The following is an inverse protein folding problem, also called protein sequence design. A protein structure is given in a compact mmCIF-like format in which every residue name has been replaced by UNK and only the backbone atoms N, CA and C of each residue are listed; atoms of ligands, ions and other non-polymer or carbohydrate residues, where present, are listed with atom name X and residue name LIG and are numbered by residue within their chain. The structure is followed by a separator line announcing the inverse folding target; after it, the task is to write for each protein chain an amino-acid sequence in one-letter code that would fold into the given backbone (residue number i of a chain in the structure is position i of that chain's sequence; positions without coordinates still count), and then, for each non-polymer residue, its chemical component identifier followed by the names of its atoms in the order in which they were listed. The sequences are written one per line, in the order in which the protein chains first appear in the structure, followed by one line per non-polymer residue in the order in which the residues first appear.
data_IF_357330728883
#
_entry.id   IF_357330728883
#
_cell.length_a   1.000
_cell.length_b   1.000
_cell.length_c   1.000
_cell.angle_alpha   90.00
_cell.angle_beta   90.00
_cell.angle_gamma   90.00
#
_symmetry.space_group_name_H-M   'P 1'
#
loop_
_entity.id
_entity.type
_entity.pdbx_description
1 polymer ?
#
# COMPACT_ATOMS: atom_id res chain seq x y z
N UNK A 1 36.64 17.36 -70.43
CA UNK A 1 36.24 16.39 -69.15
C UNK A 1 35.33 17.19 -68.49
N UNK A 2 34.12 17.37 -68.00
CA UNK A 2 32.94 17.97 -68.02
C UNK A 2 33.05 17.83 -66.31
N UNK A 3 33.11 19.39 -65.65
CA UNK A 3 32.57 19.36 -64.51
C UNK A 3 31.15 19.50 -64.05
N UNK A 4 30.27 18.84 -63.58
CA UNK A 4 28.58 19.39 -63.19
C UNK A 4 28.47 19.49 -62.29
N UNK A 5 28.72 20.65 -61.23
CA UNK A 5 27.56 21.21 -60.02
C UNK A 5 25.88 21.22 -60.81
N UNK A 6 25.29 20.19 -59.83
CA UNK A 6 23.68 20.55 -59.89
C UNK A 6 23.37 21.53 -58.49
N UNK A 7 22.94 22.44 -58.60
CA UNK A 7 22.16 22.88 -56.82
C UNK A 7 20.45 22.64 -56.92
N UNK A 8 20.09 21.81 -55.91
CA UNK A 8 18.27 21.53 -55.29
C UNK A 8 18.52 21.83 -53.92
N UNK A 9 17.85 23.06 -53.75
CA UNK A 9 16.62 23.46 -53.45
C UNK A 9 16.05 22.86 -51.76
N UNK A 10 16.11 23.84 -50.92
CA UNK A 10 15.08 23.58 -49.94
C UNK A 10 13.72 22.78 -49.69
N UNK A 11 13.41 21.91 -48.90
CA UNK A 11 11.73 22.03 -48.60
C UNK A 11 11.92 21.13 -47.62
N UNK A 12 11.52 21.26 -46.40
CA UNK A 12 11.41 20.49 -45.05
C UNK A 12 10.70 19.78 -44.64
N UNK A 13 10.62 18.35 -44.46
CA UNK A 13 9.73 17.79 -44.13
C UNK A 13 10.06 17.10 -42.74
N UNK A 14 9.49 17.40 -41.05
CA UNK A 14 9.61 16.89 -40.48
C UNK A 14 9.16 15.49 -40.32
N UNK A 15 9.85 14.28 -40.15
CA UNK A 15 9.13 12.76 -40.19
C UNK A 15 8.43 12.81 -38.30
N UNK A 16 7.10 12.76 -39.15
CA UNK A 16 5.57 11.97 -37.91
C UNK A 16 5.75 10.75 -37.98
N UNK A 17 6.25 10.48 -36.93
CA UNK A 17 5.91 9.12 -36.40
C UNK A 17 4.37 9.31 -36.46
N UNK A 18 3.86 8.01 -37.45
CA UNK A 18 2.96 7.99 -37.35
C UNK A 18 2.53 6.40 -36.66
N UNK A 19 2.42 6.31 -35.27
CA UNK A 19 1.99 4.65 -35.31
C UNK A 19 1.26 4.49 -35.82
N UNK A 20 1.66 3.09 -36.49
CA UNK A 20 0.70 2.11 -37.12
C UNK A 20 -0.58 1.63 -36.46
N UNK A 21 -1.76 2.09 -36.77
CA UNK A 21 -2.97 1.35 -36.12
C UNK A 21 -3.42 0.19 -35.75
N UNK A 22 -2.60 -0.83 -36.19
CA UNK A 22 -2.44 -2.07 -36.34
C UNK A 22 -1.03 -2.70 -35.37
N UNK A 23 -0.33 -2.36 -35.34
CA UNK A 23 0.67 -2.41 -33.99
C UNK A 23 0.02 -2.81 -32.90
N UNK A 24 0.07 -4.52 -32.95
CA UNK A 24 -0.77 -5.05 -31.73
C UNK A 24 0.52 -4.91 -30.60
N UNK A 25 0.27 -4.67 -29.33
CA UNK A 25 1.28 -4.30 -28.18
C UNK A 25 1.12 -6.14 -27.60
N UNK A 26 2.88 -5.49 -27.27
CA UNK A 26 3.12 -6.73 -26.61
C UNK A 26 2.36 -7.71 -25.89
N UNK A 27 1.45 -6.68 -25.11
CA UNK A 27 0.64 -7.53 -24.19
C UNK A 27 -0.78 -7.87 -24.95
N UNK A 28 -0.82 -7.59 -26.08
CA UNK A 28 -2.41 -8.22 -26.53
C UNK A 28 -1.81 -9.27 -27.64
N UNK A 29 -0.44 -9.47 -27.83
CA UNK A 29 0.32 -10.44 -28.98
C UNK A 29 0.46 -11.98 -27.86
N UNK A 30 0.44 -11.51 -26.12
CA UNK A 30 0.96 -12.66 -25.71
C UNK A 30 -0.36 -12.75 -24.56
N UNK A 31 -1.25 -12.04 -24.48
CA UNK A 31 -2.47 -12.17 -23.60
C UNK A 31 -3.07 -13.32 -23.75
N UNK A 32 -2.81 -14.48 -24.43
CA UNK A 32 -3.74 -15.79 -24.01
C UNK A 32 -2.64 -16.52 -23.64
N UNK A 33 -1.25 -16.73 -23.81
CA UNK A 33 -0.45 -17.32 -23.01
C UNK A 33 -0.40 -16.75 -21.48
N UNK A 34 -0.03 -15.26 -21.16
CA UNK A 34 -0.57 -14.64 -19.92
C UNK A 34 -2.02 -15.32 -19.34
N UNK A 35 -2.71 -15.25 -19.96
CA UNK A 35 -3.89 -15.83 -19.56
C UNK A 35 -4.37 -16.93 -18.90
N UNK A 36 -3.03 -17.81 -19.28
CA UNK A 36 -3.44 -19.54 -18.69
C UNK A 36 -2.12 -19.55 -17.50
N UNK A 37 -0.96 -18.24 -17.17
CA UNK A 37 -0.37 -18.61 -16.42
C UNK A 37 -1.14 -17.87 -15.31
N UNK A 38 -2.16 -16.90 -15.28
CA UNK A 38 -2.44 -16.17 -14.14
C UNK A 38 -3.78 -16.03 -13.95
N UNK A 39 -3.94 -17.82 -13.82
CA UNK A 39 -5.08 -18.54 -12.94
C UNK A 39 -5.22 -18.56 -11.31
N UNK A 40 -3.86 -17.85 -10.85
CA UNK A 40 -3.71 -18.00 -9.64
C UNK A 40 -3.68 -16.79 -8.70
N UNK A 41 -4.48 -15.56 -9.15
CA UNK A 41 -4.86 -14.55 -8.89
C UNK A 41 -5.76 -13.84 -9.15
N UNK A 42 -6.81 -14.88 -8.69
CA UNK A 42 -8.55 -14.39 -9.03
C UNK A 42 -9.11 -13.19 -8.68
N UNK A 43 -8.39 -12.40 -7.54
CA UNK A 43 -9.54 -10.62 -7.55
C UNK A 43 -8.54 -10.05 -8.32
N UNK A 44 -7.01 -9.88 -8.34
CA UNK A 44 -6.58 -8.85 -9.28
C UNK A 44 -6.91 -8.96 -10.49
N UNK A 45 -6.73 -9.85 -11.38
CA UNK A 45 -7.70 -10.19 -12.75
C UNK A 45 -8.88 -10.11 -12.56
N UNK A 46 -9.42 -10.56 -11.75
CA UNK A 46 -11.39 -10.22 -11.93
C UNK A 46 -11.62 -8.49 -11.54
N UNK A 47 -10.99 -8.22 -11.00
CA UNK A 47 -11.29 -6.39 -10.78
C UNK A 47 -10.19 -5.21 -11.64
N UNK A 48 -8.90 -5.64 -11.91
CA UNK A 48 -8.30 -4.78 -12.87
C UNK A 48 -8.32 -5.13 -14.33
N UNK A 49 -8.69 -6.17 -14.28
CA UNK A 49 -9.19 -6.29 -16.04
C UNK A 49 -10.37 -6.70 -16.77
N UNK A 50 -11.31 -8.29 -15.99
CA UNK A 50 -12.63 -7.93 -16.18
C UNK A 50 -13.04 -6.95 -15.55
N UNK A 51 -13.10 -6.03 -14.66
CA UNK A 51 -13.95 -5.25 -14.45
C UNK A 51 -13.50 -4.13 -14.40
N UNK A 52 -12.50 -3.78 -15.28
CA UNK A 52 -12.03 -2.14 -15.55
C UNK A 52 -13.18 -1.65 -15.94
N UNK A 53 -13.86 -1.63 -16.86
CA UNK A 53 -15.03 -0.60 -17.34
C UNK A 53 -15.78 -0.35 -16.40
N UNK A 54 -15.80 -1.15 -15.09
CA UNK A 54 -16.77 -0.58 -13.76
C UNK A 54 -15.70 -0.15 -12.87
N UNK A 55 -15.19 0.40 -13.06
CA UNK A 55 -14.21 1.07 -11.82
C UNK A 55 -14.73 1.53 -10.41
N UNK A 56 -15.81 2.26 -10.87
CA UNK A 56 -17.03 3.25 -9.79
C UNK A 56 -17.63 2.34 -8.93
N UNK A 57 -17.63 0.79 -9.05
CA UNK A 57 -18.63 0.11 -8.37
C UNK A 57 -17.54 -0.76 -7.80
N UNK A 58 -15.99 -0.55 -7.38
CA UNK A 58 -15.41 -1.62 -6.67
C UNK A 58 -14.10 -0.80 -6.42
N UNK A 59 -13.28 0.32 -7.21
CA UNK A 59 -12.11 1.01 -6.92
C UNK A 59 -12.30 2.35 -5.81
N UNK A 60 -11.18 2.38 -5.00
CA UNK A 60 -11.07 3.36 -4.28
C UNK A 60 -11.06 4.68 -4.79
N UNK A 61 -10.18 4.30 -5.66
CA UNK A 61 -10.06 5.93 -6.36
C UNK A 61 -10.28 5.30 -8.34
N UNK A 62 -11.51 5.68 -8.40
CA UNK A 62 -11.96 5.05 -9.61
C UNK A 62 -11.62 5.64 -11.27
N UNK A 63 -11.06 6.98 -10.57
CA UNK A 63 -10.82 7.71 -11.60
C UNK A 63 -9.22 7.45 -12.19
N UNK A 64 -8.43 7.23 -11.20
CA UNK A 64 -6.91 7.03 -11.39
C UNK A 64 -6.70 5.84 -11.17
N UNK A 65 -5.87 5.62 -12.26
CA UNK A 65 -4.76 4.83 -12.53
C UNK A 65 -3.06 4.94 -12.35
N UNK A 66 -2.85 3.89 -12.17
CA UNK A 66 -1.23 3.53 -12.26
C UNK A 66 -0.60 3.56 -13.78
N UNK A 67 0.16 4.04 -13.89
CA UNK A 67 0.87 3.93 -15.29
C UNK A 67 1.40 2.73 -15.60
N UNK A 68 1.13 1.72 -16.75
CA UNK A 68 2.02 0.41 -16.82
C UNK A 68 3.04 0.52 -16.82
N UNK A 69 4.11 1.76 -16.52
CA UNK A 69 5.53 1.71 -16.00
C UNK A 69 5.37 1.14 -14.59
N UNK A 70 4.87 2.30 -13.69
CA UNK A 70 4.98 1.89 -12.33
C UNK A 70 4.23 0.35 -11.72
N UNK A 71 3.20 -0.09 -12.88
CA UNK A 71 2.50 -1.26 -12.52
C UNK A 71 3.67 -2.26 -12.46
N UNK A 72 4.53 -2.23 -13.90
CA UNK A 72 5.65 -3.35 -13.75
C UNK A 72 6.90 -3.23 -12.69
N UNK A 73 7.05 -1.30 -12.78
CA UNK A 73 8.04 -1.23 -11.54
C UNK A 73 7.68 -1.87 -9.77
N UNK A 74 6.49 -1.99 -9.56
CA UNK A 74 5.75 -2.41 -8.66
C UNK A 74 6.02 -4.17 -8.38
N UNK A 75 5.44 -4.86 -9.49
CA UNK A 75 5.64 -6.08 -10.14
C UNK A 75 7.08 -6.81 -9.67
N UNK A 76 7.79 -6.35 -10.04
CA UNK A 76 9.13 -6.40 -10.57
C UNK A 76 10.28 -6.22 -8.77
N UNK A 77 9.90 -4.84 -8.13
CA UNK A 77 10.28 -4.49 -7.00
C UNK A 77 9.67 -5.49 -5.79
N UNK A 78 8.43 -5.85 -6.17
CA UNK A 78 7.57 -6.46 -4.91
C UNK A 78 8.14 -7.65 -5.04
N UNK A 79 8.27 -8.38 -6.28
CA UNK A 79 9.17 -9.84 -6.13
C UNK A 79 10.10 -10.15 -5.87
N UNK A 80 10.95 -9.14 -5.83
CA UNK A 80 12.57 -9.19 -5.29
C UNK A 80 12.50 -8.71 -4.22
N UNK A 81 11.46 -8.02 -3.43
CA UNK A 81 11.56 -7.86 -1.86
C UNK A 81 10.86 -9.32 -1.29
N UNK A 82 10.06 -9.81 -1.76
CA UNK A 82 9.63 -11.21 -1.58
C UNK A 82 10.64 -12.25 -1.63
N UNK A 83 11.29 -12.08 -2.82
CA UNK A 83 12.39 -13.21 -2.85
C UNK A 83 13.54 -12.87 -1.68
N UNK A 84 13.89 -11.82 -1.50
CA UNK A 84 14.83 -11.50 0.14
C UNK A 84 14.04 -11.56 1.41
N UNK A 85 13.07 -11.50 1.73
CA UNK A 85 12.07 -11.86 2.74
C UNK A 85 12.02 -13.23 2.71
N UNK A 86 12.28 -14.25 1.81
CA UNK A 86 11.60 -15.50 1.93
C UNK A 86 13.32 -16.14 2.10
N UNK A 87 14.16 -15.54 1.25
CA UNK A 87 14.91 -16.31 1.62
C UNK A 87 15.86 -15.95 3.14
N UNK A 88 15.64 -14.80 3.69
CA UNK A 88 15.78 -14.51 4.82
C UNK A 88 15.25 -15.38 5.78
N UNK A 89 13.89 -15.70 5.78
CA UNK A 89 13.24 -16.17 6.58
C UNK A 89 13.71 -17.94 6.56
N UNK A 90 13.68 -18.29 5.15
CA UNK A 90 14.39 -19.71 4.94
C UNK A 90 15.55 -20.05 5.60
N UNK A 91 16.88 -19.03 5.59
CA UNK A 91 18.11 -19.01 6.55
C UNK A 91 18.08 -19.03 7.94
N UNK A 92 16.83 -18.35 8.43
CA UNK A 92 16.98 -18.35 9.81
C UNK A 92 16.12 -19.80 10.21
N UNK A 93 15.15 -19.95 9.44
CA UNK A 93 14.49 -21.69 9.99
C UNK A 93 15.52 -22.45 9.62
N UNK A 94 16.51 -22.74 8.77
CA UNK A 94 17.66 -23.46 8.79
C UNK A 94 18.83 -23.32 10.15
N UNK A 95 18.77 -21.93 10.70
CA UNK A 95 19.55 -21.98 11.51
C UNK A 95 18.82 -22.61 12.35
N UNK A 96 17.77 -22.07 13.02
CA UNK A 96 16.83 -23.02 13.96
C UNK A 96 16.97 -24.07 13.99
N UNK A 97 16.76 -25.06 12.94
CA UNK A 97 16.43 -26.16 12.80
C UNK A 97 17.88 -26.82 12.89
N UNK A 98 19.15 -26.22 12.89
CA UNK A 98 20.16 -26.77 13.27
C UNK A 98 20.96 -26.63 14.43
N UNK A 99 20.06 -26.61 15.51
CA UNK A 99 20.28 -25.84 17.07
C UNK A 99 20.73 -24.60 17.27
N UNK A 100 20.81 -24.06 16.09
CA UNK A 100 20.67 -22.14 16.19
C UNK A 100 19.53 -21.76 17.56
N UNK A 101 20.13 -20.58 18.23
CA UNK A 101 19.18 -20.21 19.31
C UNK A 101 17.97 -19.28 18.83
N UNK A 102 17.17 -20.18 19.70
CA UNK A 102 15.59 -19.60 19.21
C UNK A 102 14.76 -19.93 20.44
N UNK A 103 13.65 -19.37 21.01
CA UNK A 103 12.41 -19.73 21.99
C UNK A 103 10.93 -20.34 21.24
N UNK A 104 11.77 -20.66 19.78
CA UNK A 104 10.71 -21.48 19.48
C UNK A 104 9.98 -23.04 19.68
N UNK A 105 8.93 -23.46 19.81
CA UNK A 105 8.72 -24.60 20.25
C UNK A 105 7.38 -25.26 19.40
N UNK A 106 7.52 -26.32 19.48
CA UNK A 106 6.47 -27.02 18.76
C UNK A 106 5.77 -27.71 19.44
N UNK A 107 5.02 -28.56 20.51
CA UNK A 107 5.16 -28.90 21.49
C UNK A 107 3.99 -28.28 22.37
N UNK A 108 2.65 -28.24 22.26
CA UNK A 108 1.86 -27.33 23.51
C UNK A 108 2.09 -27.82 24.97
N UNK A 109 2.68 -29.12 24.79
CA UNK A 109 3.20 -29.39 26.47
C UNK A 109 4.07 -29.00 26.86
N UNK A 110 5.11 -28.19 26.03
CA UNK A 110 6.10 -27.36 26.47
C UNK A 110 5.46 -26.46 27.68
N UNK A 111 4.89 -25.84 26.86
CA UNK A 111 4.34 -24.54 28.04
C UNK A 111 3.13 -24.44 28.33
N UNK A 112 2.23 -25.63 28.31
CA UNK A 112 0.74 -25.43 28.43
C UNK A 112 -0.18 -25.23 27.50
N UNK A 113 -1.11 -25.27 27.93
CA UNK A 113 -2.26 -25.14 26.49
C UNK A 113 -2.80 -23.85 27.15
N UNK A 114 -2.78 -23.17 28.33
CA UNK A 114 -2.67 -21.65 29.05
C UNK A 114 -2.15 -20.74 27.79
N UNK A 115 -0.73 -21.37 27.82
CA UNK A 115 -0.07 -19.92 27.03
C UNK A 115 0.01 -20.56 25.31
N UNK A 116 -0.38 -21.38 25.39
CA UNK A 116 -0.74 -21.56 23.70
C UNK A 116 -2.01 -20.77 23.45
N UNK A 117 -3.17 -20.49 24.04
CA UNK A 117 -4.58 -19.81 23.54
C UNK A 117 -3.66 -18.19 23.81
N UNK A 118 -2.63 -17.80 24.79
CA UNK A 118 -2.67 -16.86 24.97
C UNK A 118 -2.16 -16.02 24.66
N UNK A 119 -0.84 -16.81 23.41
CA UNK A 119 -0.29 -16.30 22.63
C UNK A 119 -0.49 -15.79 21.42
N UNK A 120 -2.09 -15.97 20.81
CA UNK A 120 -2.84 -15.69 19.95
C UNK A 120 -2.70 -13.66 19.53
N UNK A 121 -3.43 -13.13 20.30
CA UNK A 121 -3.65 -11.81 20.90
C UNK A 121 -2.45 -11.55 21.24
N UNK A 122 -1.55 -11.93 21.66
CA UNK A 122 0.19 -11.57 22.05
C UNK A 122 0.42 -11.38 20.72
N UNK A 123 0.67 -12.38 20.35
CA UNK A 123 1.44 -12.31 18.82
C UNK A 123 0.81 -11.30 17.93
N UNK A 124 -0.30 -11.45 17.49
CA UNK A 124 -1.15 -10.44 16.78
C UNK A 124 -0.84 -9.32 17.50
N UNK A 125 -1.15 -8.67 18.34
CA UNK A 125 -1.22 -7.19 19.19
C UNK A 125 0.50 -6.90 19.50
N UNK A 126 1.28 -7.97 18.83
CA UNK A 126 3.41 -7.41 18.52
C UNK A 126 3.07 -7.18 17.40
N UNK A 127 2.92 -7.94 16.57
CA UNK A 127 3.24 -7.62 14.54
C UNK A 127 2.44 -6.46 14.34
N UNK A 128 1.38 -6.29 15.06
CA UNK A 128 0.24 -5.50 14.24
C UNK A 128 0.55 -3.98 14.74
N UNK A 129 1.14 -3.89 16.52
CA UNK A 129 2.00 -2.79 16.87
C UNK A 129 3.19 -2.01 16.11
N UNK A 130 3.79 -3.36 15.99
CA UNK A 130 5.25 -3.28 15.17
C UNK A 130 5.08 -2.65 14.25
N UNK A 131 4.37 -3.12 13.07
CA UNK A 131 4.01 -2.49 12.04
C UNK A 131 3.49 -1.22 11.46
N UNK A 132 2.70 -0.92 12.87
CA UNK A 132 2.50 0.60 12.62
C UNK A 132 3.06 1.26 13.24
N UNK A 133 4.43 1.06 14.04
CA UNK A 133 5.40 2.00 14.66
C UNK A 133 6.60 1.70 13.78
N UNK A 134 6.65 0.83 13.26
CA UNK A 134 7.93 0.76 11.93
C UNK A 134 6.95 1.29 10.63
N UNK A 135 6.02 1.24 10.31
CA UNK A 135 5.31 2.09 8.94
C UNK A 135 5.75 3.64 9.57
N UNK A 136 5.28 3.97 10.73
CA UNK A 136 5.45 5.74 11.47
C UNK A 136 6.98 6.34 11.06
N UNK A 137 8.17 5.18 11.91
CA UNK A 137 9.23 5.92 11.65
C UNK A 137 9.48 5.77 10.23
N UNK A 138 9.02 4.45 9.54
CA UNK A 138 9.61 5.56 8.13
C UNK A 138 9.20 6.59 7.21
N UNK A 139 7.54 7.37 8.17
CA UNK A 139 7.38 8.08 7.41
C UNK A 139 7.90 9.36 7.80
N UNK A 140 9.19 8.84 8.69
CA UNK A 140 10.02 9.98 9.37
C UNK A 140 10.53 11.05 7.73
N UNK A 141 10.84 12.22 8.27
CA UNK A 141 11.27 13.38 6.96
C UNK A 141 12.75 12.22 6.59
N UNK A 142 13.67 11.49 7.00
CA UNK A 142 14.98 11.13 6.55
C UNK A 142 14.37 9.70 6.26
N UNK A 143 14.01 8.97 6.87
CA UNK A 143 13.61 7.72 6.17
C UNK A 143 12.51 7.38 5.01
N UNK A 144 11.93 8.71 5.24
CA UNK A 144 10.97 8.64 3.98
C UNK A 144 11.51 8.76 2.27
N UNK A 145 12.19 9.82 2.37
CA UNK A 145 12.79 10.57 1.41
C UNK A 145 13.79 9.19 0.83
N UNK A 146 14.14 8.82 1.54
CA UNK A 146 15.24 7.68 1.13
C UNK A 146 14.89 6.14 1.08
N UNK A 147 13.80 5.70 1.83
CA UNK A 147 13.70 4.55 2.02
C UNK A 147 11.49 4.30 1.51
N UNK A 148 10.79 5.18 2.44
CA UNK A 148 9.49 4.71 1.60
C UNK A 148 8.73 5.34 0.80
N UNK A 149 9.33 6.58 0.41
CA UNK A 149 9.23 7.43 -1.04
C UNK A 149 8.95 6.24 -1.76
N UNK A 150 9.61 5.50 -1.94
CA UNK A 150 9.85 4.49 -2.83
C UNK A 150 8.52 3.56 -3.24
N UNK A 151 8.26 3.22 -2.31
CA UNK A 151 6.64 2.47 -1.92
C UNK A 151 5.51 3.89 -2.09
N UNK A 152 5.44 4.84 -1.65
CA UNK A 152 4.98 5.96 -2.16
C UNK A 152 4.21 6.63 -3.78
N UNK A 153 5.59 5.95 -4.31
CA UNK A 153 5.20 5.87 -5.66
C UNK A 153 4.16 5.54 -6.33
N UNK A 154 3.45 4.44 -5.73
CA UNK A 154 1.81 4.36 -5.92
C UNK A 154 0.72 4.32 -5.51
N UNK A 155 0.68 5.65 -5.69
CA UNK A 155 -0.33 6.25 -5.14
C UNK A 155 -1.91 5.94 -5.52
N UNK A 156 -2.49 5.38 -5.97
CA UNK A 156 -3.38 4.01 -6.51
C UNK A 156 -2.87 2.62 -6.33
N UNK A 157 -2.71 2.16 -4.82
CA UNK A 157 -1.97 1.06 -4.51
C UNK A 157 -2.30 -0.16 -5.46
N UNK A 158 -1.91 -1.35 -5.86
CA UNK A 158 -3.09 -2.41 -5.94
C UNK A 158 -1.97 -3.50 -5.25
N UNK A 159 -2.05 -4.74 -5.31
CA UNK A 159 -2.63 -6.46 -4.75
C UNK A 159 -0.57 -6.41 -4.12
N UNK A 160 0.36 -5.57 -5.44
CA UNK A 160 1.24 -6.03 -5.48
C UNK A 160 2.10 -4.84 -4.71
N UNK A 161 1.71 -3.71 -4.24
CA UNK A 161 2.03 -2.64 -4.13
C UNK A 161 2.47 -2.99 -2.57
N UNK A 162 1.90 -4.36 -1.96
CA UNK A 162 2.32 -3.88 -0.30
C UNK A 162 4.05 -4.55 -0.07
N UNK A 163 4.19 -5.09 -1.22
CA UNK A 163 5.61 -5.75 -0.61
C UNK A 163 6.42 -5.21 -1.57
N UNK A 164 6.41 -4.21 -2.30
CA UNK A 164 7.04 -3.03 -3.43
C UNK A 164 7.48 -2.03 -2.43
N UNK A 165 8.35 -2.13 -1.60
CA UNK A 165 9.24 -1.23 -0.76
C UNK A 165 10.38 -1.35 -0.94
N UNK A 166 11.23 -0.37 0.17
CA UNK A 166 12.78 -0.56 -0.59
C UNK A 166 13.34 -2.02 0.12
N UNK A 167 14.59 -2.62 -0.46
CA UNK A 167 14.84 -3.71 0.02
C UNK A 167 15.18 -3.88 1.85
N UNK A 168 16.21 -2.63 1.87
CA UNK A 168 16.33 -2.55 3.22
C UNK A 168 15.23 -2.54 4.28
N UNK A 169 14.18 -1.60 3.68
CA UNK A 169 12.71 -1.42 4.95
C UNK A 169 12.64 -2.62 5.16
N UNK A 170 12.06 -3.68 4.19
CA UNK A 170 11.48 -5.12 3.53
C UNK A 170 12.19 -5.58 5.17
N UNK A 171 13.67 -6.03 4.79
CA UNK A 171 14.61 -6.36 5.88
C UNK A 171 14.33 -6.01 7.22
N UNK A 172 14.21 -4.51 7.17
CA UNK A 172 14.22 -3.98 8.19
C UNK A 172 12.65 -4.47 9.55
N UNK A 173 11.77 -4.21 9.16
CA UNK A 173 10.41 -4.81 9.25
C UNK A 173 10.15 -5.99 9.44
N UNK A 174 10.79 -6.69 8.81
CA UNK A 174 10.71 -8.17 8.80
C UNK A 174 11.53 -8.77 10.35
N UNK A 175 12.88 -8.22 10.35
CA UNK A 175 13.60 -8.60 11.45
C UNK A 175 13.16 -8.37 12.58
N UNK A 176 11.85 -7.30 12.61
CA UNK A 176 11.42 -6.40 14.07
C UNK A 176 10.19 -7.70 14.55
N UNK A 177 9.06 -8.21 13.31
CA UNK A 177 7.92 -8.62 13.34
C UNK A 177 8.88 -10.88 13.87
N UNK A 178 9.73 -10.76 13.64
CA UNK A 178 10.65 -12.22 14.08
C UNK A 178 11.14 -12.16 15.50
N UNK A 179 11.28 -11.06 15.69
CA UNK A 179 11.91 -10.70 17.42
C UNK A 179 11.25 -12.31 18.06
N UNK A 180 9.71 -12.11 18.63
CA UNK A 180 9.33 -12.82 19.10
C UNK A 180 9.68 -14.03 19.35
N UNK A 181 10.49 -14.76 17.92
CA UNK A 181 11.06 -16.36 17.78
C UNK A 181 12.03 -16.28 19.25
N UNK A 182 12.93 -15.58 19.41
CA UNK A 182 14.11 -15.34 19.95
C UNK A 182 13.71 -14.74 21.39
N UNK A 183 12.85 -14.24 21.74
CA UNK A 183 12.84 -13.48 23.41
C UNK A 183 11.64 -13.90 23.99
N UNK A 184 10.86 -14.41 23.42
CA UNK A 184 9.44 -14.86 24.41
C UNK A 184 9.42 -16.82 23.55
N UNK A 185 8.80 -17.27 24.89
CA UNK A 185 8.53 -18.74 24.43
C UNK A 185 7.11 -18.79 23.36
N UNK A 186 7.55 -18.97 21.67
CA UNK A 186 6.70 -18.98 20.62
C UNK A 186 6.23 -19.99 20.30
N UNK A 187 4.96 -20.71 19.82
CA UNK A 187 4.65 -21.70 19.11
C UNK A 187 4.71 -20.83 17.94
N UNK A 188 5.16 -22.30 17.13
CA UNK A 188 4.97 -21.64 15.75
C UNK A 188 3.79 -21.80 14.89
N UNK A 189 2.76 -22.51 15.31
CA UNK A 189 1.93 -22.26 14.69
C UNK A 189 0.79 -20.80 15.09
N UNK A 190 0.77 -20.72 15.92
CA UNK A 190 -0.30 -19.52 16.10
C UNK A 190 0.35 -18.22 15.31
N UNK A 191 2.17 -18.36 15.50
CA UNK A 191 2.74 -17.27 14.47
C UNK A 191 2.86 -17.25 13.61
N UNK A 192 2.89 -18.45 12.83
CA UNK A 192 2.17 -18.34 11.25
C UNK A 192 1.47 -18.10 10.58
N UNK A 193 0.31 -18.46 11.48
CA UNK A 193 -0.91 -18.37 11.48
C UNK A 193 -1.06 -16.91 11.33
N UNK A 194 -1.17 -15.80 12.69
CA UNK A 194 -1.17 -14.46 12.91
C UNK A 194 -0.27 -13.95 11.31
N UNK A 195 0.66 -14.45 11.15
CA UNK A 195 1.70 -14.05 9.94
C UNK A 195 1.34 -13.69 8.68
N UNK A 196 0.42 -14.92 8.77
CA UNK A 196 -0.67 -15.28 7.59
C UNK A 196 -1.62 -14.09 7.46
N UNK A 197 -2.31 -13.85 8.29
CA UNK A 197 -3.63 -12.84 8.62
C UNK A 197 -2.78 -11.85 8.42
N UNK A 198 -1.88 -10.92 9.01
CA UNK A 198 -1.38 -9.80 8.70
C UNK A 198 -1.04 -9.62 7.05
N UNK A 199 -0.05 -10.58 6.60
CA UNK A 199 0.17 -10.22 5.60
C UNK A 199 -0.64 -10.59 4.61
N UNK A 200 -1.80 -11.47 4.41
CA UNK A 200 -3.62 -11.05 3.71
C UNK A 200 -4.02 -9.81 3.91
N UNK A 201 -4.52 -9.55 4.46
CA UNK A 201 -4.67 -7.71 5.07
C UNK A 201 -4.24 -7.13 4.58
N UNK A 202 -2.69 -6.91 4.75
CA UNK A 202 -1.81 -6.38 3.77
C UNK A 202 -2.04 -6.50 2.49
N UNK A 203 -2.38 -7.44 1.79
CA UNK A 203 -2.68 -7.08 0.36
C UNK A 203 -4.14 -7.11 0.02
N UNK A 204 -5.11 -7.14 1.28
CA UNK A 204 -6.36 -6.39 1.12
C UNK A 204 -6.34 -4.81 1.07
N UNK A 205 -5.63 -4.25 1.94
CA UNK A 205 -5.49 -2.99 2.28
C UNK A 205 -4.69 -2.14 0.96
N UNK A 206 -3.82 -2.70 0.33
CA UNK A 206 -3.09 -2.09 -0.93
C UNK A 206 -3.79 -2.50 -2.34
N UNK A 207 -5.15 -2.81 -2.32
CA UNK A 207 -5.51 -3.70 -3.31
C UNK A 207 -6.13 -2.36 -4.07
N UNK A 208 -6.18 -1.52 -3.80
CA UNK A 208 -7.14 -0.49 -4.32
C UNK A 208 -8.89 -0.86 -4.43
N UNK A 209 -8.76 -2.34 -4.13
CA UNK A 209 -10.45 -2.29 -4.27
C UNK A 209 -11.21 -2.05 -2.83
N UNK A 210 -12.66 -1.90 -3.01
CA UNK A 210 -13.46 -1.48 -1.91
C UNK A 210 -13.83 -2.57 -0.95
N UNK A 211 -12.60 -3.57 -0.77
CA UNK A 211 -13.30 -4.35 0.41
C UNK A 211 -13.73 -3.56 1.74
N UNK A 212 -14.29 -4.02 2.23
CA UNK A 212 -15.01 -3.49 3.65
C UNK A 212 -14.29 -4.88 4.65
N UNK A 213 -13.97 -4.13 6.02
CA UNK A 213 -13.98 -5.17 6.52
C UNK A 213 -15.11 -6.36 7.30
N UNK A 214 -14.91 -7.85 7.74
CA UNK A 214 -16.06 -8.40 8.40
C UNK A 214 -16.83 -7.86 9.10
N UNK A 215 -17.78 -8.14 9.82
CA UNK A 215 -18.42 -8.15 10.83
C UNK A 215 -17.70 -8.48 11.89
N UNK A 216 -17.36 -9.56 11.91
CA UNK A 216 -16.84 -10.67 12.64
C UNK A 216 -15.11 -10.10 13.21
N UNK A 217 -14.99 -9.04 12.34
CA UNK A 217 -13.25 -8.45 12.49
C UNK A 217 -13.13 -7.22 12.79
N UNK A 218 -13.75 -6.56 13.99
CA UNK A 218 -14.38 -5.34 14.62
C UNK A 218 -13.11 -4.51 14.56
N UNK A 219 -12.13 -5.09 14.57
CA UNK A 219 -10.58 -4.08 14.71
C UNK A 219 -9.79 -3.56 13.09
N UNK A 220 -9.86 -4.35 12.25
CA UNK A 220 -10.19 -4.19 11.04
C UNK A 220 -10.69 -2.83 9.98
N UNK A 221 -9.67 -1.92 9.60
CA UNK A 221 -10.38 -0.56 9.06
C UNK A 221 -11.00 -1.38 7.92
N UNK A 222 -11.83 -0.71 6.49
CA UNK A 222 -11.81 -0.70 5.54
C UNK A 222 -10.55 -0.86 4.52
N UNK A 223 -10.38 -1.32 3.78
CA UNK A 223 -9.45 -1.04 2.56
C UNK A 223 -9.13 0.06 1.99
N UNK A 224 -10.13 1.41 2.12
CA UNK A 224 -9.92 2.65 1.67
C UNK A 224 -8.92 3.43 2.80
N UNK A 225 -9.22 2.81 4.18
CA UNK A 225 -8.34 3.62 4.88
C UNK A 225 -7.07 3.34 4.75
N UNK A 226 -6.20 2.77 4.04
CA UNK A 226 -4.70 2.68 3.76
C UNK A 226 -4.61 3.16 2.06
N UNK A 227 -5.56 2.56 0.95
CA UNK A 227 -5.73 3.55 -0.31
C UNK A 227 -5.66 5.35 0.47
N UNK A 228 -6.13 5.67 1.17
CA UNK A 228 -5.75 6.81 1.97
C UNK A 228 -4.60 7.49 2.28
N UNK A 229 -3.95 6.52 2.89
CA UNK A 229 -2.77 6.33 3.41
C UNK A 229 -1.86 6.91 2.34
N UNK A 230 -1.68 6.40 1.22
CA UNK A 230 -1.05 6.29 -0.78
C UNK A 230 -2.09 7.63 -0.63
N UNK A 231 -3.02 8.05 -0.46
CA UNK A 231 -3.40 9.81 -1.60
C UNK A 231 -2.79 10.72 0.23
N UNK A 232 -2.89 10.28 1.25
CA UNK A 232 -2.50 11.48 2.39
C UNK A 232 -1.19 11.97 2.62
N UNK A 233 -0.62 10.84 2.51
CA UNK A 233 0.97 10.40 2.91
C UNK A 233 1.01 9.92 4.67
N UNK A 234 0.92 11.08 5.66
CA UNK A 234 1.84 10.89 6.47
C UNK A 234 0.63 10.72 7.70
N UNK A 235 -0.30 10.09 7.69
CA UNK A 235 -1.35 9.69 8.45
C UNK A 235 -2.22 7.75 8.24
N UNK A 236 -2.61 7.85 9.02
CA UNK A 236 -3.36 6.44 8.94
C UNK A 236 -2.33 4.73 8.70
N UNK A 237 -1.07 4.83 9.71
CA UNK A 237 -0.20 4.18 9.92
C UNK A 237 -0.57 2.43 10.25
N UNK A 238 -1.75 2.11 10.68
CA UNK A 238 -2.25 1.28 10.87
C UNK A 238 -2.57 0.29 9.74
N UNK A 239 -2.70 -0.84 9.99
CA UNK A 239 -3.09 -1.89 9.23
C UNK A 239 -4.15 -2.83 9.69
N UNK A 240 -3.95 -3.05 10.51
CA UNK A 240 -5.21 -4.10 11.32
C UNK A 240 -6.16 -3.49 11.93
N UNK A 241 -5.80 -2.44 13.00
CA UNK A 241 -5.86 -2.07 14.39
C UNK A 241 -5.70 -0.15 14.35
N UNK A 242 -6.61 0.38 13.33
CA UNK A 242 -7.03 1.55 12.91
C UNK A 242 -6.93 2.39 14.79
N UNK A 243 -7.20 1.71 15.88
CA UNK A 243 -7.28 2.11 16.94
C UNK A 243 -5.50 2.77 17.37
N UNK A 244 -4.40 2.28 17.01
CA UNK A 244 -3.10 2.93 16.98
C UNK A 244 -3.33 4.12 16.02
N UNK A 245 -3.85 4.74 15.19
CA UNK A 245 -3.78 5.71 14.76
C UNK A 245 -4.73 7.22 15.76
N UNK A 246 -6.03 6.49 15.97
CA UNK A 246 -6.44 7.28 17.21
C UNK A 246 -5.73 7.58 18.28
N UNK A 247 -5.07 6.32 18.71
CA UNK A 247 -4.41 6.68 20.01
C UNK A 247 -3.22 7.74 20.01
N UNK A 248 -2.29 7.71 19.03
CA UNK A 248 -1.10 8.22 18.94
C UNK A 248 -1.69 9.77 17.78
N UNK A 249 -2.49 9.95 17.43
CA UNK A 249 -2.83 11.48 16.70
C UNK A 249 -2.67 11.34 15.55
N UNK A 250 -2.71 10.08 14.43
CA UNK A 250 -2.32 9.83 13.05
C UNK A 250 -2.71 9.40 12.42
N UNK A 251 -4.38 9.69 12.95
CA UNK A 251 -5.37 9.17 12.34
C UNK A 251 -6.23 9.91 11.19
N UNK A 252 -6.24 9.99 9.77
CA UNK A 252 -6.66 11.09 9.14
C UNK A 252 -7.72 12.20 9.77
N UNK A 253 -8.14 13.24 9.73
CA UNK A 253 -9.04 14.33 10.22
C UNK A 253 -9.70 14.87 8.64
N UNK A 254 -11.19 15.41 9.26
CA UNK A 254 -11.61 15.60 8.22
C UNK A 254 -11.11 17.19 7.93
N UNK A 255 -11.14 18.35 9.07
CA UNK A 255 -10.80 19.48 9.22
C UNK A 255 -9.28 19.78 9.29
N UNK A 256 -8.53 18.74 8.50
CA UNK A 256 -7.15 19.08 8.02
C UNK A 256 -6.82 18.97 6.15
N UNK A 257 -5.84 19.42 6.41
CA UNK A 257 -5.11 19.17 5.13
C UNK A 257 -3.82 18.28 4.93
N UNK A 258 -3.78 17.64 4.03
CA UNK A 258 -2.19 16.65 4.09
C UNK A 258 -1.71 16.78 2.94
N UNK A 259 -0.31 16.63 2.83
CA UNK A 259 0.48 16.88 1.91
C UNK A 259 1.85 15.86 1.95
N UNK A 260 3.02 15.99 0.80
CA UNK A 260 3.99 14.75 1.40
C UNK A 260 4.83 15.38 1.86
N UNK A 261 4.96 16.72 2.40
CA UNK A 261 5.92 17.57 3.09
C UNK A 261 5.17 17.62 4.83
N UNK A 262 4.01 17.60 4.79
CA UNK A 262 3.01 17.47 6.05
C UNK A 262 3.66 16.67 6.84
N UNK A 263 4.35 16.17 7.88
CA UNK A 263 5.09 15.27 8.65
C UNK A 263 4.54 14.75 9.82
N UNK A 264 4.12 13.65 10.53
CA UNK A 264 4.14 13.15 11.64
C UNK A 264 1.83 13.03 12.30
N UNK A 265 0.99 12.97 10.94
CA UNK A 265 0.12 13.07 10.93
C UNK A 265 -0.49 14.30 11.62
N UNK A 266 -0.12 15.28 11.49
CA UNK A 266 -0.30 16.77 11.70
C UNK A 266 -1.87 16.90 11.30
N UNK A 267 -1.21 17.34 9.92
CA UNK A 267 -1.98 18.41 8.70
C UNK A 267 -2.11 19.65 9.20
N UNK A 268 -2.04 20.64 7.68
CA UNK A 268 -2.12 21.85 7.95
C UNK A 268 -3.80 22.00 8.69
N UNK A 269 -4.23 22.91 9.44
CA UNK A 269 -5.80 23.14 9.39
C UNK A 269 -6.31 24.18 8.28
N UNK A 270 -7.55 23.84 8.03
CA UNK A 270 -8.18 24.54 6.84
C UNK A 270 -8.70 26.10 6.63
N UNK A 271 -7.73 26.73 7.99
CA UNK A 271 -7.93 27.68 8.56
C UNK A 271 -6.67 28.71 8.07
N UNK A 272 -5.38 27.56 7.89
CA UNK A 272 -4.13 28.16 7.59
C UNK A 272 -3.22 27.59 6.59
N UNK A 273 -4.52 27.12 5.63
CA UNK A 273 -3.79 26.53 4.18
C UNK A 273 -4.49 27.71 2.73
N UNK A 274 -3.39 27.65 1.81
CA UNK A 274 -3.84 28.48 0.64
C UNK A 274 -5.02 28.11 0.08
N UNK A 275 -5.64 28.96 -1.10
CA UNK A 275 -6.87 28.80 -1.40
C UNK A 275 -6.34 27.58 -2.42
N UNK A 276 -5.14 27.45 -2.63
CA UNK A 276 -4.63 26.30 -4.24
C UNK A 276 -4.79 25.11 -3.36
N UNK A 277 -3.53 25.01 -2.22
CA UNK A 277 -3.93 23.67 -1.31
C UNK A 277 -5.53 23.20 -0.75
N UNK A 278 -5.89 24.45 -0.25
CA UNK A 278 -7.32 23.80 -0.15
C UNK A 278 -8.19 23.19 -1.40
N UNK A 279 -8.30 24.10 -2.66
CA UNK A 279 -8.67 23.45 -3.44
C UNK A 279 -8.18 21.94 -4.09
N UNK A 280 -6.98 21.88 -4.10
CA UNK A 280 -6.19 20.65 -4.60
C UNK A 280 -6.99 19.48 -3.52
N UNK A 281 -6.66 20.16 -2.30
CA UNK A 281 -7.07 19.06 -0.92
C UNK A 281 -9.07 18.36 -1.37
N UNK A 282 -9.90 19.51 -1.52
CA UNK A 282 -10.87 18.75 -2.05
C UNK A 282 -11.08 17.95 -3.25
N UNK A 283 -10.15 18.23 -4.14
CA UNK A 283 -10.19 17.76 -5.57
C UNK A 283 -9.95 15.99 -5.47
N UNK A 284 -8.73 15.86 -4.40
CA UNK A 284 -7.82 14.63 -3.98
C UNK A 284 -9.81 13.77 -3.15
N UNK A 285 -10.39 14.60 -2.27
CA UNK A 285 -11.47 13.98 -1.30
C UNK A 285 -12.55 13.74 -2.45
N UNK A 286 -12.89 14.40 -3.42
CA UNK A 286 -13.44 14.27 -4.59
C UNK A 286 -13.20 13.14 -5.43
N UNK A 287 -12.16 12.38 -5.28
CA UNK A 287 -11.58 11.53 -6.02
C UNK A 287 -11.88 10.09 -5.80
N UNK A 288 -12.38 10.06 -4.15
CA UNK A 288 -12.42 8.62 -3.55
C UNK A 288 -14.13 8.44 -4.27
N UNK A 289 -14.00 7.02 -3.75
CA UNK A 289 -15.45 6.22 -3.60
C UNK A 289 -16.19 6.03 -2.92
N UNK A 290 -17.57 6.35 -2.55
CA UNK A 290 -18.28 6.47 -1.63
C UNK A 290 -18.56 4.89 -1.32
N UNK A 291 -18.33 3.63 -2.35
CA UNK A 291 -18.74 2.41 -2.25
C UNK A 291 -17.63 2.25 -1.36
N UNK A 292 -16.26 2.65 -1.08
CA UNK A 292 -15.48 2.13 -0.19
C UNK A 292 -15.45 2.90 1.05
N UNK A 293 -15.91 2.96 1.68
CA UNK A 293 -16.63 3.31 3.20
C UNK A 293 -17.67 2.35 3.83
N UNK A 294 -17.50 1.81 4.72
CA UNK A 294 -18.47 1.13 5.80
C UNK A 294 -19.78 1.43 5.12
N UNK A 295 -20.43 2.71 5.51
CA UNK A 295 -21.64 3.12 4.98
C UNK A 295 -22.38 3.60 3.89
N UNK A 296 -21.18 3.14 3.07
CA UNK A 296 -21.66 4.00 1.47
C UNK A 296 -21.73 5.03 0.89
N UNK A 297 -20.96 6.14 1.96
CA UNK A 297 -20.90 7.16 2.37
C UNK A 297 -19.12 8.16 2.07
N UNK A 298 -19.04 9.26 1.45
CA UNK A 298 -17.76 10.07 1.24
C UNK A 298 -18.11 10.44 2.75
N UNK A 299 -17.04 10.31 3.60
CA UNK A 299 -17.06 10.24 5.26
C UNK A 299 -16.21 11.77 5.51
N UNK A 300 -15.24 12.04 4.65
CA UNK A 300 -14.47 13.12 4.55
C UNK A 300 -14.58 14.14 3.47
N UNK A 301 -15.82 13.95 2.47
CA UNK A 301 -16.25 14.64 1.99
C UNK A 301 -16.94 16.64 2.83
N UNK A 302 -16.38 17.61 2.45
CA UNK A 302 -16.49 18.84 3.25
C UNK A 302 -18.49 19.49 2.64
N UNK A 303 -18.85 19.43 2.97
CA UNK A 303 -20.22 20.92 2.58
C UNK A 303 -19.44 21.99 2.62
N UNK A 304 -20.34 22.67 1.88
CA UNK A 304 -20.05 24.39 2.10
C UNK A 304 -20.10 24.66 3.60
N UNK A 305 -21.44 24.44 4.42
CA UNK A 305 -21.35 24.72 5.76
C UNK A 305 -20.02 23.93 6.91
N UNK A 306 -19.59 23.02 6.37
CA UNK A 306 -18.42 22.69 7.32
C UNK A 306 -17.16 23.69 7.06
N UNK A 307 -16.95 23.82 5.42
CA UNK A 307 -15.91 24.66 5.21
C UNK A 307 -16.19 25.95 5.83
N UNK A 308 -16.96 26.70 5.54
CA UNK A 308 -17.26 27.91 6.73
C UNK A 308 -17.24 27.93 7.64
N UNK A 309 -17.31 26.95 8.56
CA UNK A 309 -17.37 26.71 10.14
C UNK A 309 -16.25 26.71 10.00
N UNK A 310 -14.95 25.81 9.57
CA UNK A 310 -13.81 25.58 9.85
C UNK A 310 -12.73 26.80 9.70
N UNK A 311 -13.06 27.68 8.70
CA UNK A 311 -12.38 29.02 7.85
C UNK A 311 -12.54 30.00 9.45
N UNK A 312 -13.63 29.52 10.33
CA UNK A 312 -13.67 30.74 11.33
C UNK A 312 -12.79 30.02 12.33
N UNK A 313 -11.51 31.54 12.92
CA UNK A 313 -10.68 31.53 13.72
C UNK A 313 -11.34 30.84 14.47
N UNK A 314 -10.58 29.74 15.51
CA UNK A 314 -10.82 29.46 17.03
C UNK A 314 -10.84 31.01 18.23
N UNK A 315 -11.76 31.38 18.28
CA UNK A 315 -11.85 32.38 19.51
C UNK A 315 -10.98 31.74 20.65
#
# INVERSE_FOLDING_TARGET
MGNHKKKRSQNGNLNRWIPDPMAVTWTEKYSDTINNFWKILPSTWYFYVRRRDRAEEWKCQPKKWLSPELERHEIILGSLTLFLNASTSALLACYIANGGYSTVYYNVADYGWLWFFLQWPVIFIYQDYVTYWMHRIYHTPFLYRNFHKLHHKYKQPTAFSVTAIHPVEALHIQLMDILPLFIIPTHWFPFYVVALYTYYHGIIDHSGVNFKAYWWQPWQPDAIFHDNHHQYFHVNFAFNIDYWDKLHGTYRRKDRVYTEDIFYGKGKRIDEVSAEELKADLKERESENPLAYRDNKMEFKLSNRELKAMKRPKK
#
